data_IF_151003980453
#
_entry.id   IF_151003980453
#
_cell.length_a   1.000
_cell.length_b   1.000
_cell.length_c   1.000
_cell.angle_alpha   90.00
_cell.angle_beta   90.00
_cell.angle_gamma   90.00
#
_symmetry.space_group_name_H-M   'P 1'
#
loop_
_entity.id
_entity.type
_entity.pdbx_description
1 polymer ?
#
# COMPACT_ATOMS: atom_id res chain seq x y z
N UNK A 1 3.19 -8.77 -7.09
CA UNK A 1 2.52 -9.24 -5.79
C UNK A 1 1.61 -8.37 -5.40
N UNK A 2 1.94 -6.70 -5.63
CA UNK A 2 0.37 -5.78 -4.84
C UNK A 2 -1.21 -5.65 -5.16
N UNK A 3 -1.14 -6.37 -6.50
CA UNK A 3 -2.43 -6.86 -6.58
C UNK A 3 -3.17 -7.36 -5.87
N UNK A 4 -2.48 -8.62 -5.41
CA UNK A 4 -2.99 -9.74 -4.44
C UNK A 4 -2.78 -9.00 -2.59
N UNK A 5 -2.11 -8.41 -2.63
CA UNK A 5 -1.92 -7.62 -1.10
C UNK A 5 -3.01 -7.09 -1.01
N UNK A 6 -3.08 -5.89 -2.29
CA UNK A 6 -4.77 -5.28 -1.94
C UNK A 6 -5.79 -5.73 -2.14
N UNK A 7 -6.21 -6.80 -2.71
CA UNK A 7 -7.47 -7.88 -2.19
C UNK A 7 -7.45 -8.50 -1.22
N UNK A 8 -6.58 -8.57 -0.15
CA UNK A 8 -6.02 -9.56 1.48
C UNK A 8 -6.43 -8.65 2.65
N UNK A 9 -6.76 -6.71 1.68
CA UNK A 9 -6.78 -5.66 2.64
C UNK A 9 -8.42 -5.04 2.67
N UNK A 10 -8.89 -4.16 3.45
CA UNK A 10 -9.82 -3.66 3.72
C UNK A 10 -9.88 -2.35 2.60
N UNK A 11 -11.12 -3.22 0.87
CA UNK A 11 -11.06 -1.76 -0.38
C UNK A 11 -12.54 -0.98 0.48
N UNK A 12 -12.01 -0.08 0.48
CA UNK A 12 -13.23 1.56 0.42
C UNK A 12 -13.52 1.82 -0.66
N UNK A 13 -12.96 1.54 -1.93
CA UNK A 13 -12.99 2.06 -3.09
C UNK A 13 -14.38 2.38 -3.81
N UNK A 14 -15.28 1.25 -3.62
CA UNK A 14 -16.42 1.20 -3.96
C UNK A 14 -17.18 2.33 -2.84
N UNK A 15 -17.34 2.70 -1.76
CA UNK A 15 -17.80 3.46 -0.65
C UNK A 15 -18.38 5.01 -1.28
N UNK A 16 -19.63 5.64 -1.09
CA UNK A 16 -20.00 6.97 -1.57
C UNK A 16 -20.08 7.74 -0.41
N UNK A 17 -20.38 7.88 0.72
CA UNK A 17 -20.07 8.51 2.06
C UNK A 17 -19.46 7.63 3.16
N UNK A 18 -19.12 8.55 4.15
CA UNK A 18 -18.68 8.34 5.03
C UNK A 18 -18.98 6.92 6.17
N UNK A 19 -20.25 7.53 5.96
CA UNK A 19 -21.13 6.58 6.88
C UNK A 19 -21.16 4.89 6.18
N UNK A 20 -21.01 5.20 5.37
CA UNK A 20 -20.89 3.22 4.26
C UNK A 20 -19.48 3.01 4.51
N UNK A 21 -18.34 3.50 4.72
CA UNK A 21 -16.92 3.62 4.76
C UNK A 21 -17.08 3.14 6.14
N UNK A 22 -17.45 3.71 7.01
CA UNK A 22 -16.93 2.95 8.44
C UNK A 22 -18.27 2.26 8.80
N UNK A 23 -19.08 1.86 8.25
CA UNK A 23 -19.94 0.84 8.32
C UNK A 23 -19.02 -0.42 7.79
N UNK A 24 -18.68 0.06 6.14
CA UNK A 24 -17.43 -1.22 5.86
C UNK A 24 -16.43 -1.71 7.28
N UNK A 25 -15.11 -0.89 7.87
CA UNK A 25 -14.96 -0.82 8.49
C UNK A 25 -14.89 -1.59 9.79
N UNK A 26 -16.02 -1.41 10.65
CA UNK A 26 -16.38 -2.23 11.47
C UNK A 26 -17.00 -3.34 10.96
N UNK A 27 -17.32 -3.45 9.90
CA UNK A 27 -17.74 -5.22 9.76
C UNK A 27 -15.91 -6.02 9.10
N UNK A 28 -15.59 -5.03 8.85
CA UNK A 28 -14.68 -5.65 8.38
C UNK A 28 -13.61 -6.30 9.71
N UNK A 29 -13.32 -5.12 10.55
CA UNK A 29 -12.95 -5.58 11.63
C UNK A 29 -13.59 -6.47 12.74
N UNK A 30 -14.40 -6.67 13.04
CA UNK A 30 -15.84 -8.10 13.20
C UNK A 30 -15.22 -9.18 13.02
N UNK A 31 -15.16 -8.96 11.37
CA UNK A 31 -14.82 -10.08 11.00
C UNK A 31 -13.41 -10.58 10.90
N UNK A 32 -12.46 -9.72 11.33
CA UNK A 32 -11.19 -10.39 11.68
C UNK A 32 -10.48 -9.83 13.24
N UNK A 33 -11.44 -10.56 13.92
CA UNK A 33 -10.78 -9.98 15.32
C UNK A 33 -9.71 -10.23 15.93
N UNK A 34 -8.27 -11.48 15.21
CA UNK A 34 -7.28 -11.72 15.46
C UNK A 34 -6.23 -10.80 15.13
N UNK A 35 -6.76 -9.77 13.96
CA UNK A 35 -5.62 -8.63 13.27
C UNK A 35 -5.57 -8.00 14.11
N UNK A 36 -3.89 -7.49 14.81
CA UNK A 36 -4.40 -6.44 15.21
C UNK A 36 -3.56 -5.29 15.13
N UNK A 37 -3.78 -5.12 13.64
CA UNK A 37 -4.11 -3.53 12.85
C UNK A 37 -5.73 -4.11 11.72
N UNK A 38 -5.83 -3.08 11.55
CA UNK A 38 -6.97 -2.82 10.24
C UNK A 38 -6.33 -2.19 9.29
N UNK A 39 -5.47 -2.45 8.34
CA UNK A 39 -5.24 -2.07 6.91
C UNK A 39 -6.07 -2.17 5.74
N UNK A 40 -6.04 -1.13 5.41
CA UNK A 40 -6.70 -1.11 4.00
C UNK A 40 -6.85 0.16 3.21
N UNK A 41 -7.60 0.39 2.23
CA UNK A 41 -7.20 1.29 1.32
C UNK A 41 -8.48 1.73 0.57
N UNK A 42 -8.40 3.13 -0.49
CA UNK A 42 -9.45 3.36 -1.43
C UNK A 42 -10.41 4.29 -0.70
N UNK A 43 -9.97 4.81 0.08
CA UNK A 43 -10.43 6.11 1.03
C UNK A 43 -10.76 7.21 -0.34
N UNK A 44 -11.94 7.60 -0.55
CA UNK A 44 -11.95 8.90 -1.25
C UNK A 44 -12.78 10.30 -0.45
N UNK A 45 -12.39 11.23 0.57
CA UNK A 45 -13.32 12.03 0.59
C UNK A 45 -13.94 13.18 -0.48
N UNK A 46 -13.55 13.12 -1.33
CA UNK A 46 -14.26 14.18 -2.22
C UNK A 46 -14.85 13.09 -3.04
N UNK A 47 -15.69 11.66 -3.39
CA UNK A 47 -16.53 11.04 -3.66
C UNK A 47 -17.28 11.00 -2.47
N UNK A 48 -17.21 10.88 -1.23
CA UNK A 48 -18.18 11.12 -0.31
C UNK A 48 -18.65 12.45 0.38
N UNK A 49 -18.09 13.59 -0.92
CA UNK A 49 -18.51 14.81 -0.74
C UNK A 49 -18.68 15.61 0.88
N UNK A 50 -17.50 15.13 1.39
CA UNK A 50 -17.13 15.30 3.05
C UNK A 50 -16.82 16.93 3.02
N UNK A 51 -15.99 17.46 2.23
CA UNK A 51 -15.56 18.71 2.09
C UNK A 51 -14.65 19.03 2.68
N UNK A 52 -13.70 18.05 3.27
CA UNK A 52 -12.93 17.91 4.37
C UNK A 52 -11.83 16.64 4.19
N UNK A 53 -10.98 16.49 4.97
CA UNK A 53 -10.76 15.30 5.41
C UNK A 53 -11.18 14.91 6.08
N UNK A 54 -11.00 13.10 6.22
CA UNK A 54 -11.59 12.53 7.68
C UNK A 54 -10.91 12.94 9.02
N UNK A 55 -10.86 12.59 10.42
CA UNK A 55 -10.73 12.56 11.20
C UNK A 55 -10.22 11.06 12.24
N UNK A 56 -9.35 11.27 12.55
CA UNK A 56 -8.64 9.88 13.69
C UNK A 56 -10.17 9.82 14.53
N UNK A 57 -11.06 10.73 15.02
CA UNK A 57 -12.45 10.55 15.94
C UNK A 57 -13.61 9.67 15.25
N UNK A 58 -13.40 9.84 13.50
CA UNK A 58 -14.26 9.16 12.40
C UNK A 58 -14.12 7.61 12.82
N UNK A 59 -12.76 6.87 12.85
CA UNK A 59 -12.33 6.20 12.96
C UNK A 59 -12.37 5.42 14.44
N UNK A 60 -12.21 6.32 14.72
CA UNK A 60 -12.30 5.91 16.77
C UNK A 60 -13.62 5.61 17.12
N UNK A 61 -14.59 5.68 16.37
CA UNK A 61 -16.27 5.44 16.67
C UNK A 61 -16.55 4.23 16.05
N UNK A 62 -15.42 3.33 15.42
CA UNK A 62 -16.44 2.13 14.96
C UNK A 62 -15.07 1.18 14.99
N UNK A 63 -13.85 1.56 15.46
CA UNK A 63 -12.53 0.73 15.78
C UNK A 63 -11.32 1.62 16.93
N UNK A 64 -11.79 1.67 17.99
CA UNK A 64 -11.20 2.16 18.79
C UNK A 64 -10.16 1.25 20.14
N UNK A 65 -10.11 -0.25 19.55
CA UNK A 65 -9.72 -1.23 20.31
C UNK A 65 -8.48 -1.42 20.05
N UNK A 66 -7.90 -1.05 18.44
CA UNK A 66 -6.50 -1.57 17.69
C UNK A 66 -6.31 -0.12 16.99
N UNK A 67 -4.97 -0.58 16.16
CA UNK A 67 -4.85 0.52 15.65
C UNK A 67 -5.52 0.12 13.90
N UNK A 68 -5.42 1.35 13.19
CA UNK A 68 -6.07 1.75 12.04
C UNK A 68 -5.39 2.42 10.97
N UNK A 69 -5.22 1.75 9.80
CA UNK A 69 -4.43 2.57 8.74
C UNK A 69 -4.96 2.69 7.60
N UNK A 70 -5.06 3.49 7.16
CA UNK A 70 -5.96 3.09 5.46
C UNK A 70 -5.82 4.08 4.54
N UNK A 71 -5.04 3.48 3.36
CA UNK A 71 -4.53 4.45 2.35
C UNK A 71 -5.79 5.22 1.45
N UNK A 72 -5.67 6.51 0.78
CA UNK A 72 -6.02 7.20 0.38
C UNK A 72 -6.09 6.19 -1.12
N UNK A 73 -6.94 6.40 -2.07
CA UNK A 73 -7.62 5.69 -3.60
C UNK A 73 -6.32 6.12 -4.79
N UNK A 74 -5.33 7.29 -4.33
CA UNK A 74 -4.79 7.72 -5.19
C UNK A 74 -3.09 7.23 -4.42
N UNK A 75 -2.98 6.55 -2.94
CA UNK A 75 -1.90 6.44 -2.35
C UNK A 75 -0.91 7.88 -1.97
N UNK A 76 -1.43 8.93 -1.81
CA UNK A 76 -0.92 9.86 -1.38
C UNK A 76 -1.02 10.53 0.23
N UNK A 77 -2.02 9.99 0.16
CA UNK A 77 -2.75 10.21 2.12
C UNK A 77 -2.95 8.60 2.59
N UNK A 78 -2.29 8.94 4.05
CA UNK A 78 -3.60 7.96 5.08
C UNK A 78 -3.91 8.80 5.82
N UNK A 79 -5.39 7.61 6.35
CA UNK A 79 -6.10 7.88 7.63
C UNK A 79 -5.62 6.95 8.55
N UNK A 80 -5.26 7.35 9.62
CA UNK A 80 -4.99 6.40 11.05
C UNK A 80 -6.26 6.91 12.15
N UNK A 81 -6.57 5.89 12.97
CA UNK A 81 -7.08 6.15 14.31
C UNK A 81 -6.21 6.88 15.40
N UNK A 82 -6.78 7.32 16.47
CA UNK A 82 -6.23 7.34 17.69
C UNK A 82 -5.17 6.10 18.42
N UNK A 83 -5.23 4.75 18.33
CA UNK A 83 -4.79 4.12 18.64
C UNK A 83 -3.81 3.81 17.46
N UNK A 84 -3.27 4.37 16.50
CA UNK A 84 -1.95 4.34 15.46
C UNK A 84 -1.03 5.14 15.79
N UNK A 85 -1.94 6.10 15.59
CA UNK A 85 -1.03 7.55 16.27
C UNK A 85 -0.31 7.16 17.38
N UNK A 86 -1.01 6.85 18.47
CA UNK A 86 -0.17 6.57 19.57
C UNK A 86 0.92 5.36 19.69
N UNK A 87 0.39 4.47 18.48
CA UNK A 87 2.05 3.01 18.48
C UNK A 87 3.00 3.87 17.20
N UNK A 88 2.68 4.84 16.68
CA UNK A 88 3.93 5.84 15.72
C UNK A 88 3.97 7.16 16.89
N UNK A 89 3.57 7.20 18.00
CA UNK A 89 4.19 8.39 18.54
C UNK A 89 4.23 9.49 18.17
N UNK A 90 2.86 9.65 17.46
CA UNK A 90 2.28 10.87 16.85
C UNK A 90 1.99 11.92 17.80
N UNK A 91 2.13 13.35 17.90
CA UNK A 91 1.49 13.83 18.99
C UNK A 91 1.57 15.42 18.67
N UNK A 92 1.11 16.35 19.19
CA UNK A 92 1.24 17.73 19.21
C UNK A 92 2.13 18.26 18.60
N UNK A 93 3.59 17.81 18.89
CA UNK A 93 4.95 18.39 18.73
C UNK A 93 5.66 17.50 17.52
N UNK A 94 4.67 16.76 17.11
CA UNK A 94 5.13 16.23 15.90
C UNK A 94 4.97 16.94 14.50
N UNK A 95 6.94 17.39 14.09
CA UNK A 95 6.42 17.98 12.90
C UNK A 95 6.54 17.14 11.42
N UNK A 96 5.65 18.21 10.46
CA UNK A 96 5.80 17.44 9.12
C UNK A 96 6.80 17.12 8.51
N UNK A 97 7.50 15.98 8.02
CA UNK A 97 8.60 15.58 7.55
C UNK A 97 8.64 16.85 6.13
N UNK A 98 9.92 16.82 5.55
CA UNK A 98 9.88 17.86 4.27
C UNK A 98 9.37 16.78 3.50
N UNK A 99 9.20 17.57 2.27
CA UNK A 99 7.87 16.60 1.20
C UNK A 99 6.47 15.51 1.71
N UNK A 100 6.14 16.43 3.08
CA UNK A 100 4.82 15.88 4.08
C UNK A 100 3.75 16.34 5.00
N UNK A 101 2.89 16.33 4.75
CA UNK A 101 2.33 17.50 5.55
C UNK A 101 1.07 16.12 6.29
N UNK A 102 1.57 16.77 7.77
CA UNK A 102 0.45 15.96 8.96
C UNK A 102 -1.06 17.03 9.06
N UNK A 103 -2.15 16.64 8.79
CA UNK A 103 -3.62 17.08 8.90
C UNK A 103 -3.44 18.24 9.83
N UNK A 104 -3.87 19.00 10.92
CA UNK A 104 -3.96 19.15 11.98
C UNK A 104 -5.77 19.98 11.84
N UNK A 105 -6.23 19.44 13.06
CA UNK A 105 -7.27 19.82 13.98
C UNK A 105 -7.37 21.02 15.06
N UNK A 106 -7.27 22.41 14.80
CA UNK A 106 -6.54 22.59 16.00
C UNK A 106 -5.20 22.92 16.18
N UNK A 107 -4.78 22.46 17.41
CA UNK A 107 -3.36 21.99 17.55
C UNK A 107 -2.83 20.62 17.78
N UNK A 108 -3.68 19.51 17.33
CA UNK A 108 -3.73 18.33 17.14
C UNK A 108 -3.60 17.66 15.42
N UNK A 109 -2.62 16.55 15.92
CA UNK A 109 -2.89 15.87 14.26
C UNK A 109 -4.32 15.58 13.95
N UNK A 110 -5.02 15.62 12.87
CA UNK A 110 -6.45 15.27 12.72
C UNK A 110 -6.28 14.20 12.24
N UNK A 111 -5.65 12.55 12.17
CA UNK A 111 -5.44 11.57 11.40
C UNK A 111 -4.63 11.51 10.61
N UNK A 112 -5.13 12.14 9.41
CA UNK A 112 -4.37 12.44 8.20
C UNK A 112 -3.30 12.75 7.85
N UNK A 113 -2.30 12.11 7.14
CA UNK A 113 -1.19 12.21 7.09
C UNK A 113 -0.81 12.39 5.64
N UNK A 114 -0.09 13.30 4.53
CA UNK A 114 0.12 13.58 2.98
C UNK A 114 1.18 13.17 2.84
N UNK A 115 1.91 12.08 2.02
CA UNK A 115 3.03 11.92 0.75
C UNK A 115 3.81 11.85 2.15
N UNK A 116 4.90 12.19 2.19
CA UNK A 116 6.58 11.59 3.12
C UNK A 116 5.66 11.12 4.38
N UNK A 117 4.78 12.27 4.94
CA UNK A 117 3.92 12.03 6.61
C UNK A 117 3.72 10.80 6.76
N UNK A 118 3.01 10.31 5.60
CA UNK A 118 2.33 8.69 5.60
C UNK A 118 3.07 7.97 6.16
N UNK A 119 4.29 8.11 6.22
CA UNK A 119 5.65 6.55 6.60
C UNK A 119 5.49 6.94 7.86
N UNK A 120 5.29 8.00 8.25
CA UNK A 120 5.74 8.21 9.84
C UNK A 120 4.65 7.40 10.72
N UNK A 121 3.31 6.92 9.54
CA UNK A 121 2.60 5.87 10.84
C UNK A 121 3.00 4.36 10.01
N UNK A 122 2.74 4.36 8.34
CA UNK A 122 2.50 3.48 8.11
C UNK A 122 4.11 2.43 8.18
N UNK A 123 5.52 2.95 8.96
CA UNK A 123 6.32 2.00 8.93
C UNK A 123 6.05 1.27 9.82
N UNK A 124 5.08 1.60 11.18
CA UNK A 124 5.10 0.70 12.13
C UNK A 124 3.84 -0.33 11.82
N UNK A 125 2.92 -0.34 11.08
CA UNK A 125 1.94 -1.05 10.56
C UNK A 125 2.61 -2.53 9.96
N UNK A 126 2.30 -3.57 10.18
CA UNK A 126 2.76 -5.26 10.01
C UNK A 126 3.20 -5.34 8.87
N UNK A 127 3.55 -5.84 8.35
CA UNK A 127 4.61 -6.59 7.21
C UNK A 127 3.43 -7.42 6.86
N UNK A 128 3.20 -7.78 5.74
CA UNK A 128 2.25 -8.98 5.60
C UNK A 128 3.01 -10.13 5.83
N UNK A 129 2.74 -11.27 6.63
CA UNK A 129 3.15 -12.45 7.03
C UNK A 129 3.58 -13.37 5.54
N UNK A 130 4.59 -14.17 5.42
CA UNK A 130 5.03 -15.26 3.73
C UNK A 130 3.59 -15.95 3.40
N UNK A 131 2.86 -16.58 4.60
CA UNK A 131 1.61 -17.16 4.32
C UNK A 131 0.29 -16.14 3.18
N UNK A 132 0.73 -14.88 4.37
CA UNK A 132 -0.46 -13.95 3.94
C UNK A 132 -0.04 -13.36 1.89
N UNK A 133 1.23 -13.22 1.91
CA UNK A 133 1.94 -13.31 0.28
C UNK A 133 1.78 -14.25 -0.30
N UNK A 134 1.65 -15.31 0.16
CA UNK A 134 1.61 -16.78 -0.48
C UNK A 134 -0.08 -16.67 -1.33
N UNK A 135 -0.93 -16.24 -0.12
CA UNK A 135 -2.35 -15.95 -0.23
C UNK A 135 -2.70 -15.17 -1.39
N UNK A 136 -1.76 -14.05 -1.12
CA UNK A 136 -1.26 -12.27 -2.24
C UNK A 136 -1.34 -13.02 -3.22
N UNK A 137 -0.50 -13.70 -3.63
CA UNK A 137 -0.38 -14.24 -5.00
C UNK A 137 -0.74 -15.13 -5.72
N UNK A 138 -1.68 -16.22 -5.06
CA UNK A 138 -3.24 -16.86 -5.32
C UNK A 138 -4.10 -16.04 -6.21
N UNK A 139 -4.41 -15.46 -4.73
CA UNK A 139 -5.61 -13.99 -5.53
C UNK A 139 -5.30 -13.10 -6.77
N UNK A 140 -3.83 -12.63 -6.87
CA UNK A 140 -3.47 -12.07 -7.83
C UNK A 140 -3.35 -13.15 -9.18
N UNK A 141 -3.02 -13.85 -9.15
CA UNK A 141 -3.06 -15.41 -10.34
C UNK A 141 -4.30 -15.34 -10.81
N UNK A 142 -5.17 -16.10 -9.96
CA UNK A 142 -6.50 -16.07 -9.98
C UNK A 142 -7.40 -14.47 -10.66
N UNK A 143 -6.88 -13.50 -10.06
CA UNK A 143 -8.00 -12.00 -11.05
C UNK A 143 -7.18 -12.38 -12.22
N UNK A 144 -5.65 -12.16 -12.22
CA UNK A 144 -5.37 -11.52 -13.93
C UNK A 144 -5.86 -13.38 -14.75
N UNK A 145 -5.51 -14.21 -14.83
CA UNK A 145 -6.00 -15.55 -15.03
C UNK A 145 -7.25 -15.30 -15.86
N UNK A 146 -8.66 -14.54 -15.20
CA UNK A 146 -9.65 -14.48 -15.39
C UNK A 146 -9.89 -13.77 -16.34
N UNK A 147 -9.28 -12.67 -16.57
CA UNK A 147 -9.01 -11.56 -18.09
C UNK A 147 -8.39 -12.22 -18.70
N UNK A 148 -7.84 -13.63 -19.08
CA UNK A 148 -6.70 -13.77 -20.10
C UNK A 148 -5.37 -13.29 -19.89
N UNK A 149 -5.21 -12.83 -18.98
CA UNK A 149 -3.84 -12.19 -18.78
C UNK A 149 -2.88 -12.81 -18.26
N UNK A 150 -1.71 -13.93 -18.75
CA UNK A 150 -1.06 -14.85 -18.95
C UNK A 150 0.18 -14.62 -18.19
N UNK A 151 0.95 -13.45 -18.83
CA UNK A 151 2.56 -12.71 -17.97
C UNK A 151 2.09 -11.11 -17.75
N UNK A 152 3.13 -11.15 -16.85
CA UNK A 152 3.16 -9.96 -16.23
C UNK A 152 5.07 -9.10 -15.85
N UNK A 153 4.76 -8.15 -15.64
CA UNK A 153 6.24 -7.77 -15.41
C UNK A 153 5.77 -6.57 -13.76
N UNK A 154 6.35 -7.31 -12.88
CA UNK A 154 5.85 -6.93 -11.79
C UNK A 154 7.63 -6.20 -11.06
N UNK A 155 7.09 -4.96 -10.98
CA UNK A 155 8.05 -3.44 -10.64
C UNK A 155 8.02 -3.10 -9.42
N UNK A 156 9.32 -3.93 -8.77
CA UNK A 156 9.52 -3.39 -7.43
C UNK A 156 9.03 -4.52 -6.62
N UNK A 157 10.10 -5.32 -6.86
CA UNK A 157 9.84 -7.25 -6.25
C UNK A 157 10.35 -6.95 -5.29
N UNK A 158 9.88 -7.02 -3.56
CA UNK A 158 11.11 -7.21 -2.61
C UNK A 158 11.68 -8.83 -2.61
N UNK A 159 12.75 -8.94 -1.79
CA UNK A 159 13.14 -10.21 -1.52
C UNK A 159 11.54 -11.29 -1.18
N UNK A 160 11.31 -10.48 -0.25
CA UNK A 160 9.93 -11.54 0.13
C UNK A 160 8.98 -11.95 -0.64
N UNK A 161 8.78 -11.01 -1.55
CA UNK A 161 7.90 -11.41 -3.05
C UNK A 161 8.52 -12.73 -3.74
N UNK A 162 9.90 -12.58 -4.14
CA UNK A 162 10.97 -13.35 -4.41
C UNK A 162 10.25 -14.54 -3.96
N UNK A 163 11.01 -14.64 -2.75
CA UNK A 163 10.41 -15.97 -2.20
C UNK A 163 9.00 -16.52 -2.79
N UNK A 164 8.50 -15.47 -2.20
CA UNK A 164 7.05 -16.03 -2.71
C UNK A 164 6.42 -16.76 -4.02
N UNK A 165 7.25 -16.00 -4.72
CA UNK A 165 7.01 -16.56 -6.11
C UNK A 165 7.45 -17.87 -6.39
N UNK A 166 9.14 -18.31 -5.50
CA UNK A 166 9.89 -19.27 -5.56
C UNK A 166 9.00 -20.16 -5.02
N UNK A 167 8.08 -20.09 -3.66
CA UNK A 167 7.50 -21.33 -3.25
C UNK A 167 6.24 -21.43 -4.06
N UNK A 168 5.62 -20.59 -4.51
CA UNK A 168 4.61 -20.82 -6.05
C UNK A 168 5.33 -21.61 -7.15
N UNK A 169 6.66 -21.75 -7.59
CA UNK A 169 6.54 -22.58 -8.37
C UNK A 169 7.29 -23.63 -7.70
N UNK A 170 7.78 -23.77 -6.47
CA UNK A 170 8.27 -24.68 -6.17
C UNK A 170 6.97 -25.79 -5.87
N UNK A 171 6.36 -25.39 -5.48
CA UNK A 171 4.78 -25.83 -4.91
C UNK A 171 4.22 -26.79 -6.56
N UNK A 172 4.44 -25.93 -7.35
CA UNK A 172 3.84 -26.42 -8.60
C UNK A 172 2.47 -25.60 -8.96
N UNK A 173 2.08 -24.49 -8.45
CA UNK A 173 1.06 -23.56 -8.66
C UNK A 173 1.36 -22.32 -8.73
N UNK A 174 2.48 -22.08 -9.71
CA UNK A 174 3.00 -20.71 -10.43
C UNK A 174 2.40 -20.80 -11.76
N UNK A 175 0.97 -20.78 -11.81
CA UNK A 175 0.80 -20.31 -13.19
C UNK A 175 0.57 -19.29 -14.11
N UNK A 176 1.41 -17.80 -13.43
CA UNK A 176 1.16 -17.27 -14.14
C UNK A 176 2.86 -16.78 -14.65
N UNK A 177 3.17 -16.85 -15.42
CA UNK A 177 4.77 -15.84 -16.06
C UNK A 177 5.19 -14.75 -15.48
N UNK A 178 6.19 -14.33 -14.71
CA UNK A 178 6.59 -13.23 -13.57
C UNK A 178 7.86 -12.80 -14.39
N UNK A 179 7.45 -11.56 -14.85
CA UNK A 179 9.03 -10.60 -14.86
C UNK A 179 9.50 -9.50 -13.91
N UNK A 180 10.08 -10.10 -12.83
CA UNK A 180 10.67 -9.61 -11.61
C UNK A 180 11.83 -8.58 -12.25
N UNK A 181 11.47 -7.11 -11.61
CA UNK A 181 12.32 -6.09 -11.49
C UNK A 181 12.30 -5.81 -10.12
N UNK A 182 13.47 -5.97 -9.27
CA UNK A 182 13.84 -5.97 -7.94
C UNK A 182 13.53 -4.53 -7.42
N UNK A 183 13.06 -4.16 -5.99
CA UNK A 183 12.88 -2.86 -5.80
C UNK A 183 13.84 -2.41 -5.09
N UNK A 184 14.24 -1.86 -6.09
CA UNK A 184 16.23 -1.06 -5.81
C UNK A 184 17.30 -1.91 -6.13
N UNK A 185 18.34 -1.82 -5.59
CA UNK A 185 19.70 -3.10 -5.73
C UNK A 185 20.13 -3.60 -4.98
N UNK A 186 19.54 -3.36 -3.42
CA UNK A 186 19.98 -4.58 -2.35
C UNK A 186 19.21 -5.77 -2.79
N UNK A 187 18.09 -5.69 -2.94
CA UNK A 187 17.15 -7.13 -3.40
C UNK A 187 17.83 -7.71 -4.29
N UNK A 188 18.01 -7.07 -5.57
CA UNK A 188 18.51 -7.63 -6.48
C UNK A 188 20.01 -8.33 -6.26
N UNK A 189 20.26 -7.78 -5.66
CA UNK A 189 21.69 -8.57 -5.52
C UNK A 189 21.55 -9.67 -4.38
N UNK A 190 21.01 -9.24 -3.38
CA UNK A 190 19.85 -10.75 -2.56
C UNK A 190 20.32 -11.90 -3.13
N UNK A 191 19.42 -11.42 -4.39
CA UNK A 191 18.47 -12.47 -5.43
C UNK A 191 19.60 -13.31 -6.00
N UNK A 192 20.36 -11.86 -7.01
CA UNK A 192 20.83 -13.06 -8.35
C UNK A 192 22.60 -12.65 -7.94
N UNK A 193 23.12 -12.33 -7.15
CA UNK A 193 24.40 -11.27 -7.29
C UNK A 193 25.11 -10.82 -8.25
N UNK A 194 23.69 -10.08 -8.78
CA UNK A 194 23.57 -8.61 -9.89
C UNK A 194 23.06 -8.72 -11.11
N UNK A 195 23.18 -10.27 -11.41
CA UNK A 195 23.09 -10.62 -12.70
C UNK A 195 21.41 -11.08 -13.00
N UNK A 196 20.94 -10.77 -13.78
CA UNK A 196 19.56 -11.83 -14.36
C UNK A 196 19.71 -13.29 -14.11
N UNK A 197 18.08 -13.66 -13.13
CA UNK A 197 18.35 -15.30 -12.87
C UNK A 197 18.21 -15.70 -14.60
N UNK A 198 18.30 -16.72 -14.69
CA UNK A 198 18.06 -18.19 -15.91
C UNK A 198 16.07 -17.76 -15.66
N UNK A 199 15.86 -18.00 -16.44
CA UNK A 199 13.80 -18.40 -16.54
C UNK A 199 13.88 -19.75 -15.33
N UNK A 200 12.85 -19.67 -14.63
CA UNK A 200 12.67 -20.92 -13.37
C UNK A 200 11.01 -21.09 -14.00
N UNK A 201 10.95 -22.69 -13.39
CA UNK A 201 9.43 -23.25 -13.47
C UNK A 201 8.85 -23.36 -15.17
N UNK A 202 9.68 -23.36 -15.92
CA UNK A 202 9.11 -23.53 -17.39
C UNK A 202 9.03 -22.46 -18.00
N UNK A 203 10.06 -21.90 -17.54
CA UNK A 203 9.75 -20.15 -18.28
C UNK A 203 8.45 -19.46 -17.57
N UNK A 204 8.19 -19.59 -15.94
CA UNK A 204 7.42 -19.36 -15.80
C UNK A 204 7.76 -17.50 -14.35
N UNK A 205 8.98 -17.63 -14.09
CA UNK A 205 9.68 -17.23 -13.35
C UNK A 205 11.11 -16.53 -13.46
N UNK A 206 11.45 -15.29 -13.77
CA UNK A 206 12.42 -14.59 -13.65
C UNK A 206 12.91 -13.28 -13.41
N UNK A 207 13.97 -13.20 -12.56
CA UNK A 207 14.17 -11.72 -11.97
C UNK A 207 15.25 -11.15 -13.26
N UNK A 208 14.46 -9.98 -13.75
CA UNK A 208 15.28 -9.56 -14.99
C UNK A 208 16.48 -8.00 -15.04
N UNK A 209 15.50 -7.56 -13.78
CA UNK A 209 16.39 -6.55 -13.57
C UNK A 209 16.05 -5.51 -12.17
N UNK A 210 16.42 -4.33 -12.66
CA UNK A 210 16.13 -3.34 -11.06
C UNK A 210 14.87 -2.15 -11.83
N UNK A 211 13.74 -1.72 -10.36
CA UNK A 211 13.11 -1.08 -10.22
C UNK A 211 13.74 0.32 -9.84
N UNK A 212 14.12 1.75 -10.51
CA UNK A 212 14.80 2.34 -10.24
C UNK A 212 13.36 3.86 -10.42
N UNK A 213 13.56 4.87 -9.36
CA UNK A 213 13.05 5.90 -9.39
C UNK A 213 13.74 7.28 -10.32
N UNK A 214 13.39 7.80 -10.89
CA UNK A 214 14.23 8.76 -11.91
C UNK A 214 13.86 10.33 -11.36
N UNK A 215 12.44 10.31 -10.85
CA UNK A 215 11.72 11.72 -10.51
C UNK A 215 10.52 10.81 -9.75
N UNK A 216 9.46 12.03 -9.18
CA UNK A 216 8.12 11.66 -8.80
C UNK A 216 7.01 11.47 -9.88
N UNK A 217 5.40 11.07 -9.75
CA UNK A 217 4.80 11.19 -10.49
C UNK A 217 4.01 12.46 -10.84
N UNK A 218 3.50 12.77 -12.20
CA UNK A 218 2.94 13.62 -12.88
C UNK A 218 1.74 14.09 -12.06
N UNK A 219 0.87 13.64 -11.58
CA UNK A 219 -0.23 13.40 -10.92
C UNK A 219 -0.54 14.04 -9.74
N UNK A 220 0.82 13.47 -8.51
CA UNK A 220 1.02 14.18 -7.56
C UNK A 220 2.23 15.69 -7.79
N UNK A 221 2.48 16.28 -9.13
CA UNK A 221 3.28 17.05 -8.64
C UNK A 221 4.36 17.42 -8.45
N UNK A 222 5.06 15.53 -8.63
CA UNK A 222 6.64 15.20 -7.94
C UNK A 222 7.05 14.70 -9.85
N UNK A 223 7.16 15.22 -10.36
CA UNK A 223 7.72 15.07 -11.94
C UNK A 223 8.81 15.80 -12.57
N UNK A 224 9.80 15.93 -12.45
CA UNK A 224 10.74 16.91 -12.74
C UNK A 224 10.18 17.54 -14.03
N UNK A 225 9.97 18.49 -14.28
CA UNK A 225 9.35 19.21 -15.05
C UNK A 225 10.52 20.46 -15.71
N UNK A 226 10.50 20.69 -16.71
CA UNK A 226 11.42 21.95 -17.43
C UNK A 226 11.07 23.31 -16.76
N UNK A 227 9.52 23.23 -16.66
CA UNK A 227 8.54 24.97 -16.46
C UNK A 227 7.93 23.92 -15.28
N UNK A 228 7.49 24.70 -14.39
CA UNK A 228 6.49 24.68 -12.74
C UNK A 228 5.64 24.69 -13.68
N UNK A 229 4.22 23.58 -13.22
CA UNK A 229 3.28 23.31 -13.05
C UNK A 229 2.32 24.36 -13.29
N UNK A 230 1.52 24.04 -14.15
CA UNK A 230 0.63 25.28 -13.79
C UNK A 230 -0.31 26.08 -13.46
N UNK A 231 -0.91 24.43 -12.75
CA UNK A 231 -1.53 24.74 -11.71
C UNK A 231 -1.05 24.75 -10.01
N UNK A 232 0.66 24.30 -9.89
CA UNK A 232 1.28 25.30 -9.26
C UNK A 232 2.56 25.25 -9.70
N UNK A 233 2.43 26.59 -9.76
CA UNK A 233 3.67 27.59 -9.94
C UNK A 233 4.46 27.51 -8.68
N UNK A 234 5.68 27.67 -8.70
CA UNK A 234 6.43 28.12 -7.55
C UNK A 234 5.98 28.85 -6.48
#
# INVERSE_FOLDING_TARGET
MGLGIQRLKLDLSDTTSLAEAQAKIAAYARANPNRKWIIGRGWNQERWKLGRFPTAAELDVVVADRPVWLERVDGHAGWANSAAMVVAIITAATKSPAGGQIQMEGAKPSGVFIDAAADLVARHAPQPLAKERDLALAKAQEALLSLGITAIADMGSTLEDWQSFRRAGDAGWLNLRIFGYSAGLDPMLAITAGEPTPWLYGDRLRMAGVKLYADGALGSRGAWLKQPYADKPA
#
